data_IF_865812872182
#
_entry.id   IF_865812872182
#
_cell.length_a   1.000
_cell.length_b   1.000
_cell.length_c   1.000
_cell.angle_alpha   90.00
_cell.angle_beta   90.00
_cell.angle_gamma   90.00
#
_symmetry.space_group_name_H-M   'P 1'
#
loop_
_entity.id
_entity.type
_entity.pdbx_description
1 polymer ?
#
# COMPACT_ATOMS: atom_id res chain seq x y z
N UNK A 1 4.05 -27.29 28.03
CA UNK A 1 2.78 -27.53 29.03
C UNK A 1 2.89 -28.05 30.48
N UNK A 2 2.70 -28.23 32.14
CA UNK A 2 3.31 -29.02 32.50
C UNK A 2 1.72 -29.18 33.23
N UNK A 3 1.09 -30.23 33.09
CA UNK A 3 -0.23 -30.92 33.48
C UNK A 3 -0.10 -31.04 34.81
N UNK A 4 0.51 -31.42 35.52
CA UNK A 4 1.01 -32.16 37.35
C UNK A 4 0.41 -31.29 38.00
N UNK A 5 0.25 -29.75 37.78
CA UNK A 5 -0.22 -28.82 38.91
C UNK A 5 -1.56 -28.39 38.57
N UNK A 6 -2.20 -28.54 37.58
CA UNK A 6 -3.55 -28.35 37.23
C UNK A 6 -4.80 -29.17 37.18
N UNK A 7 -6.00 -28.13 37.57
CA UNK A 7 -7.10 -28.78 37.89
C UNK A 7 -7.82 -29.56 36.71
N UNK A 8 -8.86 -30.65 36.99
CA UNK A 8 -9.51 -31.40 36.08
C UNK A 8 -10.13 -30.65 35.28
N UNK A 9 -10.57 -29.53 35.27
CA UNK A 9 -11.19 -28.27 34.09
C UNK A 9 -10.21 -27.92 33.86
N UNK A 10 -9.24 -27.30 34.09
CA UNK A 10 -8.66 -26.64 33.21
C UNK A 10 -7.61 -27.62 32.39
N UNK A 11 -7.27 -28.94 32.88
CA UNK A 11 -7.01 -29.51 31.96
C UNK A 11 -7.45 -29.89 30.64
N UNK A 12 -8.89 -29.78 31.12
CA UNK A 12 -9.99 -30.12 29.99
C UNK A 12 -10.02 -29.05 28.61
N UNK A 13 -10.01 -27.45 29.83
CA UNK A 13 -10.30 -26.45 29.20
C UNK A 13 -8.82 -26.28 27.92
N UNK A 14 -7.59 -26.86 28.27
CA UNK A 14 -6.62 -27.57 27.25
C UNK A 14 -6.72 -28.26 26.23
N UNK A 15 -7.08 -29.46 26.85
CA UNK A 15 -7.42 -30.11 25.31
C UNK A 15 -8.57 -29.78 24.58
N UNK A 16 -9.46 -29.32 25.05
CA UNK A 16 -10.68 -28.43 23.84
C UNK A 16 -9.88 -27.68 23.21
N UNK A 17 -8.70 -26.95 23.53
CA UNK A 17 -8.12 -25.59 23.15
C UNK A 17 -7.33 -26.26 21.89
N UNK A 18 -6.19 -27.31 21.80
CA UNK A 18 -5.47 -28.27 21.35
C UNK A 18 -6.76 -29.03 20.33
N UNK A 19 -7.98 -29.32 21.06
CA UNK A 19 -8.67 -29.80 19.91
C UNK A 19 -9.03 -29.12 18.07
N UNK A 20 -8.98 -27.89 19.16
CA UNK A 20 -10.11 -26.64 18.22
C UNK A 20 -8.98 -25.89 17.47
N UNK A 21 -7.66 -25.72 18.01
CA UNK A 21 -6.65 -25.04 17.16
C UNK A 21 -6.28 -26.11 16.25
N UNK A 22 -5.83 -25.14 14.84
CA UNK A 22 -4.51 -24.99 13.81
C UNK A 22 -3.30 -25.65 14.70
N UNK A 23 -2.12 -26.85 13.97
CA UNK A 23 -1.28 -26.56 14.30
C UNK A 23 -0.09 -25.37 13.76
N UNK A 24 -0.61 -24.32 13.59
CA UNK A 24 -0.13 -22.80 13.07
C UNK A 24 0.73 -22.52 13.95
N UNK A 25 1.75 -21.66 14.10
CA UNK A 25 2.70 -21.46 14.61
C UNK A 25 1.52 -19.85 15.70
N UNK A 26 2.13 -19.78 16.68
CA UNK A 26 1.49 -19.15 17.41
C UNK A 26 3.03 -17.32 17.42
N UNK A 27 2.23 -16.79 16.84
CA UNK A 27 3.01 -15.38 15.90
C UNK A 27 2.27 -14.35 16.58
N UNK A 28 2.59 -13.20 16.46
CA UNK A 28 1.43 -11.75 16.81
C UNK A 28 0.97 -11.78 15.08
N UNK A 29 -0.58 -11.61 15.70
CA UNK A 29 -1.50 -11.50 14.36
C UNK A 29 -1.91 -9.96 13.97
N UNK A 30 -1.06 -9.45 13.40
CA UNK A 30 -1.22 -8.09 12.66
C UNK A 30 -1.87 -7.83 11.89
N UNK A 31 -2.72 -8.90 11.30
CA UNK A 31 -3.56 -9.21 10.66
C UNK A 31 -4.84 -10.12 10.47
N UNK A 32 -5.83 -9.64 11.34
CA UNK A 32 -6.17 -10.87 11.91
C UNK A 32 -7.94 -11.19 11.34
N UNK A 33 -8.01 -10.65 9.49
CA UNK A 33 -9.03 -10.77 8.47
C UNK A 33 -7.83 -10.65 7.47
N UNK A 34 -8.13 -11.84 6.36
CA UNK A 34 -7.33 -11.40 5.39
C UNK A 34 -8.78 -12.59 4.63
N UNK A 35 -8.69 -12.17 3.01
CA UNK A 35 -9.78 -13.05 1.96
C UNK A 35 -8.46 -12.99 0.79
N UNK A 36 -8.66 -14.10 -0.05
CA UNK A 36 -8.13 -14.63 -0.80
C UNK A 36 -8.49 -13.58 -1.89
N UNK A 37 -9.46 -13.35 -2.19
CA UNK A 37 -10.06 -12.32 -3.28
C UNK A 37 -10.63 -10.92 -2.60
N UNK A 38 -9.89 -9.99 -2.31
CA UNK A 38 -9.64 -8.89 -0.90
C UNK A 38 -10.54 -7.70 -1.94
N UNK A 39 -10.28 -7.84 -3.49
CA UNK A 39 -10.79 -6.54 -4.69
C UNK A 39 -11.97 -7.49 -5.45
N UNK A 40 -13.26 -7.34 -5.75
CA UNK A 40 -14.08 -7.22 -6.76
C UNK A 40 -14.00 -6.92 -8.18
N UNK A 41 -13.84 -4.97 -8.00
CA UNK A 41 -13.65 -4.61 -8.69
C UNK A 41 -12.44 -4.44 -9.52
N UNK A 42 -11.22 -5.23 -8.71
CA UNK A 42 -10.20 -5.22 -9.28
C UNK A 42 -8.95 -4.67 -8.17
N UNK A 43 -7.81 -4.79 -8.73
CA UNK A 43 -6.31 -4.28 -7.57
C UNK A 43 -6.25 -2.74 -8.24
N UNK A 44 -6.33 -1.72 -7.06
CA UNK A 44 -5.37 -0.19 -7.84
C UNK A 44 -4.15 -0.76 -8.13
N UNK A 45 -3.97 -0.28 -9.22
CA UNK A 45 -2.71 -0.24 -10.33
C UNK A 45 -2.15 1.70 -10.25
N UNK A 46 -1.22 1.89 -10.07
CA UNK A 46 -0.62 3.15 -10.69
C UNK A 46 -1.02 3.54 -12.11
N UNK A 47 -1.51 2.20 -13.12
CA UNK A 47 -1.60 2.20 -14.42
C UNK A 47 -3.32 2.24 -14.53
N UNK A 48 -3.71 2.22 -13.21
CA UNK A 48 -5.26 2.41 -13.76
C UNK A 48 -5.87 4.00 -13.67
N UNK A 49 -6.60 3.93 -14.76
CA UNK A 49 -6.98 5.08 -15.61
C UNK A 49 -7.22 6.22 -14.22
N UNK A 50 -6.41 7.29 -13.64
CA UNK A 50 -6.71 8.29 -12.93
C UNK A 50 -8.09 8.50 -13.91
N UNK A 51 -9.00 9.05 -13.96
CA UNK A 51 -9.93 9.51 -14.18
C UNK A 51 -9.22 10.68 -15.22
N UNK A 52 -9.54 10.41 -16.67
CA UNK A 52 -8.35 10.90 -17.60
C UNK A 52 -8.72 12.51 -17.69
N UNK A 53 -8.24 13.00 -16.73
CA UNK A 53 -8.59 14.74 -17.00
C UNK A 53 -8.40 15.23 -18.51
N UNK A 54 -8.94 14.84 -19.35
CA UNK A 54 -8.56 15.15 -21.08
C UNK A 54 -7.69 14.92 -21.45
N UNK A 55 -6.63 14.27 -20.99
CA UNK A 55 -5.42 14.20 -21.85
C UNK A 55 -5.58 12.59 -22.57
N UNK A 56 -5.22 12.77 -23.77
CA UNK A 56 -5.26 11.55 -24.95
C UNK A 56 -4.03 11.18 -24.66
N UNK A 57 -3.31 10.18 -24.81
CA UNK A 57 -2.32 9.81 -25.09
C UNK A 57 -2.14 10.04 -26.30
N UNK A 58 -1.31 10.73 -26.61
CA UNK A 58 -0.38 11.09 -28.16
C UNK A 58 0.14 10.20 -28.77
N UNK A 59 -0.23 10.05 -29.82
CA UNK A 59 0.16 8.76 -30.83
C UNK A 59 1.56 9.34 -31.33
N UNK A 60 1.85 8.31 -32.14
CA UNK A 60 3.48 8.12 -32.45
C UNK A 60 3.74 9.52 -33.47
N UNK A 61 2.94 9.68 -34.60
CA UNK A 61 3.40 11.09 -35.23
C UNK A 61 3.18 12.50 -34.47
N UNK A 62 2.35 12.06 -33.67
CA UNK A 62 2.45 13.72 -32.34
C UNK A 62 3.08 13.56 -31.89
N UNK A 63 3.99 13.02 -31.14
CA UNK A 63 5.32 12.43 -30.52
C UNK A 63 6.26 13.32 -31.10
N UNK A 64 6.42 12.99 -32.41
CA UNK A 64 7.54 13.04 -33.54
C UNK A 64 7.16 14.89 -33.89
N UNK A 65 6.41 15.20 -33.70
CA UNK A 65 5.88 16.56 -34.29
C UNK A 65 6.51 17.48 -32.67
N UNK A 66 5.90 16.80 -31.59
CA UNK A 66 6.49 17.83 -30.51
C UNK A 66 7.97 17.78 -30.06
N UNK A 67 8.67 16.61 -30.45
CA UNK A 67 9.90 16.46 -29.87
C UNK A 67 10.65 17.20 -29.25
N UNK A 68 10.86 18.25 -30.27
CA UNK A 68 11.62 19.95 -29.72
C UNK A 68 11.01 20.22 -28.49
N UNK A 69 9.72 20.37 -28.10
CA UNK A 69 9.01 20.91 -27.14
C UNK A 69 9.31 19.90 -25.75
N UNK A 70 9.20 18.40 -26.45
CA UNK A 70 9.34 17.58 -25.12
C UNK A 70 10.79 17.12 -25.14
N UNK A 71 11.49 17.47 -25.75
CA UNK A 71 13.25 17.42 -25.11
C UNK A 71 13.79 18.78 -24.72
N UNK A 72 12.92 20.01 -24.13
CA UNK A 72 13.03 20.80 -23.61
C UNK A 72 12.48 20.33 -22.06
N UNK A 73 14.02 20.09 -20.89
CA UNK A 73 13.83 20.06 -19.68
C UNK A 73 13.61 21.47 -18.81
N UNK A 74 12.62 21.72 -19.22
CA UNK A 74 11.87 23.02 -18.08
C UNK A 74 11.94 22.29 -16.42
N UNK A 75 13.14 21.86 -16.38
CA UNK A 75 13.10 22.18 -14.52
C UNK A 75 13.73 23.48 -14.18
N UNK A 76 13.20 24.42 -13.55
CA UNK A 76 13.80 25.29 -12.76
C UNK A 76 15.28 25.48 -12.11
N UNK A 77 16.25 25.57 -12.80
CA UNK A 77 17.55 24.93 -12.65
C UNK A 77 18.26 25.72 -11.59
N UNK A 78 17.60 26.89 -10.68
CA UNK A 78 18.11 27.82 -9.72
C UNK A 78 17.07 27.42 -8.34
N UNK A 79 16.33 25.97 -8.96
CA UNK A 79 16.28 25.27 -7.51
C UNK A 79 17.17 23.79 -7.03
N UNK A 80 17.85 23.78 -6.07
CA UNK A 80 18.02 22.73 -5.41
C UNK A 80 17.68 21.61 -5.82
N UNK A 81 17.66 20.31 -6.04
CA UNK A 81 16.94 19.03 -5.74
C UNK A 81 16.34 18.86 -4.71
N UNK A 82 17.51 19.36 -3.72
CA UNK A 82 17.26 19.17 -1.82
C UNK A 82 15.74 20.28 -1.87
N UNK A 83 15.80 21.26 -1.79
CA UNK A 83 15.18 22.17 -1.66
C UNK A 83 13.58 22.18 -2.38
N UNK A 84 13.92 21.43 -3.46
CA UNK A 84 12.21 20.50 -4.37
C UNK A 84 11.90 19.38 -3.54
N UNK A 85 12.61 18.56 -2.65
CA UNK A 85 12.08 17.58 -2.05
C UNK A 85 11.43 18.13 -0.31
N UNK A 86 12.09 19.09 -0.06
CA UNK A 86 11.63 19.76 0.61
C UNK A 86 10.51 20.52 1.12
N UNK A 87 10.00 21.11 0.01
CA UNK A 87 8.78 21.63 -0.57
C UNK A 87 7.94 21.29 -0.36
N UNK A 88 8.35 19.87 -1.60
CA UNK A 88 7.17 18.21 -1.88
C UNK A 88 6.68 17.79 -0.65
N UNK A 89 7.51 17.20 0.30
CA UNK A 89 6.91 16.84 1.80
C UNK A 89 6.59 18.06 2.28
N UNK A 90 6.49 19.24 2.65
CA UNK A 90 5.83 20.43 3.34
C UNK A 90 4.33 20.68 2.64
N UNK A 91 4.71 20.53 1.12
CA UNK A 91 2.83 20.14 1.05
C UNK A 91 2.39 19.19 1.00
N UNK A 92 2.91 17.58 0.81
CA UNK A 92 2.03 16.80 1.15
C UNK A 92 1.56 16.83 2.82
N UNK A 93 2.67 17.18 4.08
CA UNK A 93 1.78 17.02 5.21
C UNK A 93 0.75 18.11 5.47
N UNK A 94 0.82 19.43 4.64
CA UNK A 94 -0.28 20.32 4.73
C UNK A 94 -1.42 19.40 4.29
N UNK A 95 -1.57 18.45 3.09
CA UNK A 95 -3.06 17.91 2.94
C UNK A 95 -3.04 17.08 4.23
N UNK A 96 -2.33 16.30 4.32
CA UNK A 96 -2.65 15.33 5.47
C UNK A 96 -3.19 15.98 6.65
N UNK A 97 -3.05 17.59 7.12
CA UNK A 97 -3.50 17.85 8.19
C UNK A 97 -5.02 18.67 7.98
N UNK A 98 -4.95 18.96 6.56
CA UNK A 98 -6.60 19.50 6.29
C UNK A 98 -7.18 18.43 6.45
N UNK A 99 -6.91 17.24 6.10
CA UNK A 99 -8.02 15.98 6.50
C UNK A 99 -8.31 15.78 7.64
#
# INVERSE_FOLDING_TARGET
MRLAKMSCEEINAWVEHFRTRSGENIMPIYKPRSTNNPSIQGMWTPFSPSHNSGRSVMNPSEILANLEKLSLCEFERDQSAEEYLRDLDQRQRRRVASE
#
